data_IF_649870853197
#
_entry.id   IF_649870853197
#
_cell.length_a   1.000
_cell.length_b   1.000
_cell.length_c   1.000
_cell.angle_alpha   90.00
_cell.angle_beta   90.00
_cell.angle_gamma   90.00
#
_symmetry.space_group_name_H-M   'P 1'
#
loop_
_entity.id
_entity.type
_entity.pdbx_description
1 polymer ?
#
# COMPACT_ATOMS: atom_id res chain seq x y z
N UNK A 1 6.74 -2.81 22.06
CA UNK A 1 5.67 -2.63 21.39
C UNK A 1 5.15 -3.55 20.52
N UNK A 2 3.73 -3.70 20.57
CA UNK A 2 3.41 -4.80 19.61
C UNK A 2 3.04 -4.12 18.42
N UNK A 3 3.25 -4.89 16.89
CA UNK A 3 3.00 -4.50 16.18
C UNK A 3 1.59 -4.97 15.55
N UNK A 4 1.24 -4.00 15.20
CA UNK A 4 -0.61 -3.81 14.83
C UNK A 4 -1.02 -4.96 13.59
N UNK A 5 -0.32 -5.30 13.16
CA UNK A 5 0.22 -6.29 11.83
C UNK A 5 0.14 -7.73 12.27
N UNK A 6 0.70 -7.96 13.17
CA UNK A 6 1.18 -9.02 13.64
C UNK A 6 0.13 -9.52 14.51
N UNK A 7 -1.17 -8.82 15.05
CA UNK A 7 -2.26 -8.82 16.08
C UNK A 7 -3.12 -8.17 15.40
N UNK A 8 -3.59 -8.78 14.08
CA UNK A 8 -5.14 -8.07 13.55
C UNK A 8 -6.31 -9.29 14.37
N UNK A 9 -7.38 -7.69 14.13
CA UNK A 9 -8.84 -8.19 14.81
C UNK A 9 -9.23 -8.98 13.27
N UNK A 10 -9.37 -9.67 13.38
CA UNK A 10 -10.61 -10.73 12.47
C UNK A 10 -11.33 -10.42 11.69
N UNK A 11 -11.99 -9.31 12.55
CA UNK A 11 -12.88 -8.57 11.46
C UNK A 11 -12.51 -7.74 10.45
N UNK A 12 -11.19 -7.44 10.72
CA UNK A 12 -10.55 -6.19 9.47
C UNK A 12 -10.13 -6.99 8.13
N UNK A 13 -10.12 -8.42 8.68
CA UNK A 13 -9.49 -9.16 7.54
C UNK A 13 -10.91 -9.81 6.48
N UNK A 14 -10.10 -9.19 5.37
CA UNK A 14 -11.01 -9.53 4.34
C UNK A 14 -10.77 -10.61 3.44
N UNK A 15 -9.65 -10.95 3.48
CA UNK A 15 -9.01 -12.48 2.44
C UNK A 15 -7.76 -12.75 3.16
N UNK A 16 -8.30 -13.95 3.59
CA UNK A 16 -6.95 -14.88 3.80
C UNK A 16 -6.09 -15.60 3.15
N UNK A 17 -5.27 -15.59 3.10
CA UNK A 17 -3.91 -16.62 2.38
C UNK A 17 -3.16 -17.32 3.18
N UNK A 18 -2.47 -17.93 2.39
CA UNK A 18 -1.48 -18.98 3.36
C UNK A 18 -0.51 -17.99 4.16
N UNK A 19 0.00 -17.50 3.22
CA UNK A 19 1.31 -16.49 3.89
C UNK A 19 0.90 -15.34 3.96
N UNK A 20 0.23 -14.71 3.59
CA UNK A 20 -0.10 -13.11 3.37
C UNK A 20 -1.82 -13.06 3.68
N UNK A 21 -2.13 -11.70 3.90
CA UNK A 21 -3.88 -11.55 4.36
C UNK A 21 -4.09 -10.22 3.40
N UNK A 22 -5.10 -9.82 3.04
CA UNK A 22 -5.67 -8.23 2.83
C UNK A 22 -6.75 -8.18 3.94
N UNK A 23 -6.53 -6.96 4.48
CA UNK A 23 -6.97 -6.20 5.45
C UNK A 23 -7.69 -5.07 4.70
N UNK A 24 -8.92 -4.46 5.64
CA UNK A 24 -9.12 -3.35 5.71
C UNK A 24 -8.73 -1.88 5.96
N UNK A 25 -8.26 -0.89 5.35
CA UNK A 25 -7.68 0.35 6.21
C UNK A 25 -8.68 0.63 6.93
N UNK A 26 -10.12 0.84 6.72
CA UNK A 26 -11.14 1.50 7.14
C UNK A 26 -10.67 3.01 6.99
N UNK A 27 -10.43 3.42 6.54
CA UNK A 27 -10.08 5.14 6.17
C UNK A 27 -11.45 5.92 5.34
N UNK A 28 -11.87 7.13 6.28
CA UNK A 28 -13.13 7.49 5.71
C UNK A 28 -12.88 8.36 4.95
N UNK A 29 -11.90 9.08 4.44
CA UNK A 29 -11.42 9.07 2.93
C UNK A 29 -11.18 8.68 1.91
N UNK A 30 -10.72 7.46 1.93
CA UNK A 30 -9.91 6.65 1.05
C UNK A 30 -10.90 5.12 1.41
N UNK A 31 -12.03 5.36 0.58
CA UNK A 31 -13.51 4.35 1.01
C UNK A 31 -13.27 3.10 -0.10
N UNK A 32 -13.04 2.39 0.42
CA UNK A 32 -12.44 0.75 0.08
C UNK A 32 -10.91 0.18 0.51
N UNK A 33 -9.96 1.25 0.72
CA UNK A 33 -8.91 1.30 0.81
C UNK A 33 -8.40 -0.24 1.51
N UNK A 34 -7.37 -1.20 0.87
CA UNK A 34 -7.05 -2.24 2.14
C UNK A 34 -5.46 -2.80 1.69
N UNK A 35 -5.11 -3.33 2.89
CA UNK A 35 -3.35 -3.69 2.42
C UNK A 35 -3.18 -4.77 2.47
N UNK A 36 -2.30 -5.16 1.68
CA UNK A 36 -1.82 -7.03 1.74
C UNK A 36 -0.63 -7.05 2.60
N UNK A 37 -0.78 -7.87 3.61
CA UNK A 37 0.38 -7.62 4.58
C UNK A 37 0.72 -9.36 4.80
N UNK A 38 2.26 -9.49 4.58
CA UNK A 38 2.61 -10.89 5.37
C UNK A 38 2.14 -11.28 6.57
N UNK A 39 2.01 -12.74 6.96
CA UNK A 39 2.10 -13.03 7.69
C UNK A 39 3.09 -12.57 9.09
N UNK A 40 4.10 -12.87 8.67
CA UNK A 40 5.52 -12.90 9.28
C UNK A 40 5.73 -11.81 8.87
N UNK A 41 6.54 -11.36 10.31
CA UNK A 41 6.85 -10.07 10.66
C UNK A 41 7.91 -9.33 10.04
N UNK A 42 7.93 -8.72 8.75
CA UNK A 42 9.07 -8.50 7.48
C UNK A 42 8.73 -6.98 7.99
N UNK A 43 10.39 -6.05 8.10
CA UNK A 43 9.90 -4.39 8.63
C UNK A 43 9.49 -3.96 7.01
N UNK A 44 10.34 -4.09 5.90
CA UNK A 44 10.03 -3.24 4.66
C UNK A 44 9.81 -4.64 3.49
N UNK A 45 9.38 -3.90 2.39
CA UNK A 45 8.70 -4.60 1.16
C UNK A 45 10.34 -5.83 0.87
N UNK A 46 11.59 -5.44 1.13
CA UNK A 46 12.69 -5.83 0.98
C UNK A 46 13.29 -6.62 1.72
N UNK A 47 11.98 -7.42 2.55
CA UNK A 47 12.47 -8.66 2.96
C UNK A 47 11.48 -9.39 2.82
N UNK A 48 10.93 -9.16 1.96
CA UNK A 48 9.88 -10.47 2.06
C UNK A 48 10.27 -11.39 1.24
N UNK A 49 9.95 -12.88 1.43
CA UNK A 49 10.36 -13.83 0.65
C UNK A 49 9.91 -13.92 -0.76
N UNK A 50 10.92 -15.45 -1.70
CA UNK A 50 10.07 -15.02 -2.96
C UNK A 50 8.10 -15.40 -2.85
N UNK A 51 8.25 -16.41 -1.45
CA UNK A 51 7.17 -16.89 -1.96
C UNK A 51 6.11 -16.48 -1.68
N UNK A 52 6.61 -14.94 -0.46
CA UNK A 52 5.57 -14.28 0.18
C UNK A 52 5.38 -13.22 -1.14
N UNK A 53 6.22 -12.72 -1.94
CA UNK A 53 5.94 -12.01 -2.97
C UNK A 53 4.94 -12.51 -4.25
N UNK A 54 5.24 -13.97 -4.16
CA UNK A 54 4.26 -14.50 -5.21
C UNK A 54 2.77 -15.01 -5.03
N UNK A 55 2.77 -14.71 -2.99
CA UNK A 55 1.27 -15.06 -2.60
C UNK A 55 1.02 -12.88 -2.18
N UNK A 56 2.00 -12.47 -2.31
CA UNK A 56 0.95 -10.61 -2.68
C UNK A 56 0.46 -10.96 -3.70
N UNK A 57 1.02 -11.27 -5.21
CA UNK A 57 0.52 -10.91 -6.24
C UNK A 57 -0.80 -11.67 -6.61
N UNK A 58 -0.53 -12.89 -6.19
CA UNK A 58 -2.22 -13.72 -6.30
C UNK A 58 -3.08 -12.83 -5.26
N UNK A 59 -3.05 -12.17 -3.82
CA UNK A 59 -4.15 -12.07 -3.67
C UNK A 59 -4.33 -10.31 -3.71
N UNK A 60 -3.57 -9.47 -4.68
CA UNK A 60 -3.71 -8.42 -5.40
C UNK A 60 -4.90 -8.34 -6.33
N UNK A 61 -4.73 -9.67 -7.18
CA UNK A 61 -5.99 -9.87 -8.22
C UNK A 61 -7.11 -10.26 -7.30
N UNK A 62 -7.21 -11.12 -5.96
CA UNK A 62 -8.23 -11.44 -5.42
C UNK A 62 -9.04 -9.72 -5.02
N UNK A 63 -7.86 -9.14 -4.44
CA UNK A 63 -8.23 -8.01 -3.76
C UNK A 63 -9.27 -7.16 -5.19
N UNK A 64 -8.48 -6.97 -6.03
CA UNK A 64 -9.46 -6.18 -7.11
C UNK A 64 -10.38 -6.21 -7.38
N UNK A 65 -10.43 -8.05 -7.34
CA UNK A 65 -12.01 -8.26 -7.66
C UNK A 65 -12.67 -7.92 -6.25
N UNK A 66 -12.75 -8.27 -5.50
CA UNK A 66 -13.47 -8.23 -4.57
C UNK A 66 -13.73 -6.50 -4.66
N UNK A 67 -12.71 -5.68 -4.70
CA UNK A 67 -13.53 -4.31 -4.42
C UNK A 67 -13.72 -3.78 -5.78
N UNK A 68 -13.71 -4.18 -7.15
CA UNK A 68 -14.50 -4.08 -8.56
C UNK A 68 -16.00 -4.17 -8.23
N UNK A 69 -15.93 -5.88 -7.29
CA UNK A 69 -17.60 -6.01 -6.82
C UNK A 69 -18.15 -4.94 -6.44
N UNK A 70 -17.45 -4.30 -4.94
CA UNK A 70 -17.89 -4.37 -4.13
C UNK A 70 -18.50 -1.89 -4.39
N UNK A 71 -17.33 -1.92 -4.91
CA UNK A 71 -17.18 -0.50 -4.94
C UNK A 71 -17.29 0.27 -6.61
N UNK A 72 -16.69 -0.58 -7.65
CA UNK A 72 -16.96 -0.85 -8.91
C UNK A 72 -16.00 1.08 -9.10
N UNK A 73 -14.60 0.96 -8.45
CA UNK A 73 -13.80 1.98 -8.88
C UNK A 73 -13.29 1.92 -10.32
N UNK A 74 -12.69 3.58 -10.43
CA UNK A 74 -12.22 3.33 -12.04
C UNK A 74 -10.77 3.24 -12.38
N UNK A 75 -10.15 3.30 -11.35
CA UNK A 75 -8.93 2.82 -11.08
C UNK A 75 -8.30 2.60 -9.84
N UNK A 76 -6.59 2.54 -9.96
CA UNK A 76 -6.19 1.85 -8.49
C UNK A 76 -4.55 3.07 -8.18
N UNK A 77 -4.53 2.56 -7.13
CA UNK A 77 -3.09 3.01 -6.60
C UNK A 77 -2.64 1.73 -6.05
N UNK A 78 -1.78 1.72 -6.11
CA UNK A 78 -1.05 0.12 -5.37
C UNK A 78 0.24 0.54 -4.91
N UNK A 79 0.89 0.53 -3.84
CA UNK A 79 2.21 0.93 -3.34
C UNK A 79 2.72 0.73 -2.06
N UNK A 80 4.34 0.71 -2.01
CA UNK A 80 4.65 0.18 -0.72
C UNK A 80 5.01 1.41 -0.54
N UNK A 81 5.24 1.38 1.10
CA UNK A 81 6.20 2.91 1.38
C UNK A 81 7.38 1.85 1.97
N UNK A 82 8.54 2.38 2.33
CA UNK A 82 9.67 1.62 2.87
C UNK A 82 10.30 2.91 3.39
N UNK A 83 10.94 2.68 4.47
CA UNK A 83 11.26 3.62 5.34
C UNK A 83 10.34 4.84 5.58
N UNK A 84 11.06 5.28 6.90
CA UNK A 84 9.87 6.24 7.59
C UNK A 84 10.12 7.46 6.72
N UNK A 85 11.17 7.95 5.77
CA UNK A 85 11.61 8.64 4.67
C UNK A 85 10.13 8.36 3.37
N UNK A 86 10.36 7.56 3.73
CA UNK A 86 9.31 7.08 2.39
C UNK A 86 7.31 7.09 3.06
N UNK A 87 7.66 7.55 4.34
CA UNK A 87 5.97 7.35 4.36
C UNK A 87 5.59 6.29 5.05
N UNK A 88 6.79 5.16 5.82
CA UNK A 88 6.03 3.84 6.32
C UNK A 88 6.28 4.55 8.04
N UNK A 89 4.74 3.88 8.16
CA UNK A 89 4.37 4.70 10.02
C UNK A 89 4.57 3.31 10.38
N UNK A 90 4.14 1.76 9.99
CA UNK A 90 4.06 0.82 10.68
C UNK A 90 5.47 0.09 10.06
N UNK A 91 6.33 -0.57 10.72
CA UNK A 91 7.67 -1.65 10.23
C UNK A 91 7.01 -2.70 10.52
N UNK A 92 6.14 -3.52 9.51
CA UNK A 92 5.73 -4.62 8.70
C UNK A 92 4.83 -4.31 7.82
N UNK A 93 5.63 -4.67 6.74
CA UNK A 93 5.29 -4.54 5.61
C UNK A 93 4.17 -4.45 5.17
N UNK A 94 3.51 -3.71 4.36
CA UNK A 94 1.93 -3.66 3.57
C UNK A 94 2.13 -2.86 2.62
N UNK A 95 1.16 -3.50 1.45
CA UNK A 95 0.93 -3.43 0.23
C UNK A 95 -0.29 -2.39 0.18
N UNK A 96 -0.15 -1.69 -0.21
CA UNK A 96 -1.52 -0.12 -0.20
C UNK A 96 -2.12 -0.47 -1.22
N UNK A 97 -3.76 -0.94 -1.25
CA UNK A 97 -4.22 -1.14 -2.28
C UNK A 97 -5.50 -0.53 -2.34
N UNK A 98 -5.65 1.14 -3.34
CA UNK A 98 -6.78 2.25 -3.30
C UNK A 98 -7.32 2.11 -4.58
N UNK A 99 -8.65 2.05 -4.06
CA UNK A 99 -9.56 2.30 -5.36
C UNK A 99 -9.71 3.89 -5.37
N UNK A 100 -10.05 4.45 -6.97
CA UNK A 100 -10.04 5.55 -7.17
C UNK A 100 -10.98 6.01 -7.95
N UNK A 101 -11.67 6.55 -7.87
CA UNK A 101 -12.89 7.20 -8.15
C UNK A 101 -13.12 8.50 -9.34
N UNK A 102 -13.32 8.36 -10.38
CA UNK A 102 -13.65 9.72 -11.45
C UNK A 102 -14.35 10.98 -11.26
N UNK A 103 -14.42 10.60 -9.76
CA UNK A 103 -15.69 12.06 -9.27
C UNK A 103 -14.59 12.61 -7.92
N UNK A 104 -13.66 12.20 -7.83
CA UNK A 104 -12.51 12.47 -6.84
C UNK A 104 -11.84 14.00 -6.99
N UNK A 105 -12.39 15.19 -5.80
CA UNK A 105 -10.97 15.79 -6.85
C UNK A 105 -9.73 15.63 -7.24
N UNK A 106 -8.84 15.07 -6.44
CA UNK A 106 -7.53 14.28 -7.46
C UNK A 106 -7.56 13.43 -8.59
N UNK A 107 -8.89 13.25 -8.56
CA UNK A 107 -8.60 12.59 -9.69
C UNK A 107 -7.88 12.46 -10.87
N UNK A 108 -6.99 11.33 -11.35
CA UNK A 108 -5.85 11.69 -12.33
C UNK A 108 -4.65 11.95 -11.83
N UNK A 109 -4.30 12.02 -10.16
CA UNK A 109 -3.32 12.09 -9.75
C UNK A 109 -2.56 11.04 -8.73
N UNK A 110 -1.66 10.82 -9.22
CA UNK A 110 -1.33 9.29 -8.98
C UNK A 110 -0.10 9.85 -7.81
N UNK A 111 0.35 8.23 -7.32
CA UNK A 111 1.15 8.12 -6.74
C UNK A 111 2.54 9.46 -6.74
N UNK A 112 2.86 9.88 -7.64
CA UNK A 112 4.20 10.87 -8.19
C UNK A 112 3.60 12.58 -7.78
N UNK A 113 2.31 12.70 -7.80
CA UNK A 113 1.90 13.71 -8.04
C UNK A 113 2.51 14.68 -7.07
N UNK A 114 2.47 14.40 -5.69
CA UNK A 114 2.79 15.29 -4.60
C UNK A 114 4.43 15.34 -4.74
N UNK A 115 5.16 13.71 -5.21
CA UNK A 115 6.30 14.07 -5.04
C UNK A 115 7.11 14.77 -5.65
N UNK A 116 6.13 14.86 -7.09
CA UNK A 116 7.07 15.77 -8.49
C UNK A 116 7.03 16.99 -8.61
N UNK A 117 6.31 17.53 -7.38
CA UNK A 117 6.39 19.29 -7.52
C UNK A 117 7.15 19.95 -7.15
N UNK A 118 7.77 21.10 -8.05
CA UNK A 118 8.99 22.06 -8.02
C UNK A 118 9.33 22.23 -6.29
N UNK A 119 8.36 22.28 -5.76
CA UNK A 119 8.63 22.30 -3.75
C UNK A 119 9.15 21.55 -3.21
N UNK A 120 9.07 20.36 -3.71
CA UNK A 120 9.77 19.34 -3.38
C UNK A 120 11.10 18.29 -3.71
N UNK A 121 11.96 19.83 -4.21
CA UNK A 121 13.28 19.48 -5.17
C UNK A 121 14.22 19.06 -3.41
N UNK A 122 15.29 18.65 -3.77
CA UNK A 122 16.20 17.91 -2.60
C UNK A 122 16.57 19.96 -2.87
N UNK A 123 17.52 20.01 -1.47
CA UNK A 123 17.92 21.10 -1.25
C UNK A 123 19.42 21.05 -2.01
N UNK A 124 19.65 22.38 -2.90
CA UNK A 124 20.90 22.66 -3.76
C UNK A 124 22.30 21.88 -2.71
N UNK A 125 23.05 21.45 -3.45
CA UNK A 125 24.51 21.22 -2.67
C UNK A 125 23.99 19.26 -2.14
N UNK A 126 22.58 18.74 -2.65
CA UNK A 126 22.59 17.84 -1.74
C UNK A 126 23.42 16.35 -3.02
N UNK A 127 24.29 15.70 -2.24
CA UNK A 127 25.29 14.78 -3.09
C UNK A 127 25.00 13.47 -3.77
N UNK A 128 23.44 13.50 -3.66
CA UNK A 128 23.00 12.06 -4.57
C UNK A 128 22.07 13.11 -6.02
N UNK A 129 22.57 14.03 -6.48
CA UNK A 129 22.41 14.68 -7.66
C UNK A 129 22.82 13.78 -8.94
N UNK A 130 21.96 12.40 -8.80
CA UNK A 130 22.37 11.90 -9.97
C UNK A 130 22.04 12.17 -11.13
N UNK A 131 22.69 11.99 -12.83
CA UNK A 131 21.74 12.67 -13.52
C UNK A 131 21.17 11.51 -14.19
N UNK A 132 19.63 11.13 -13.86
CA UNK A 132 19.04 10.02 -14.12
C UNK A 132 18.57 9.89 -15.05
#
# INVERSE_FOLDING_TARGET
MACPFCALDPAEILIVGRRCLFIATRDPVLVGSGMIVPREHRETVFDLTPDEWAETQALLQQARALLDARYRPDGYNVGWNSGAVGGQEVFHAHLHVIPRFGDEPLAGKGIRYALKQPANRRPKGATTDEPG
#
